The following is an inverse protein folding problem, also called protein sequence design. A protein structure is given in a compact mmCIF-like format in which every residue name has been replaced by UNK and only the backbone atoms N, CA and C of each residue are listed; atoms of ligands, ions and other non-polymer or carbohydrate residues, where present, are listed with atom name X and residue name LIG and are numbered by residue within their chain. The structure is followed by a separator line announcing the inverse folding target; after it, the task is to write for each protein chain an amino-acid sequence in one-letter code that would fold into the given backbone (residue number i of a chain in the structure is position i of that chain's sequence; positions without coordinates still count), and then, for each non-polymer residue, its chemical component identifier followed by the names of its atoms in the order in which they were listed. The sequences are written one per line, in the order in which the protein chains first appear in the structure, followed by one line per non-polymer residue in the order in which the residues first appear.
data_IF_148705168557
#
_entry.id   IF_148705168557
#
_cell.length_a   1.000
_cell.length_b   1.000
_cell.length_c   1.000
_cell.angle_alpha   90.00
_cell.angle_beta   90.00
_cell.angle_gamma   90.00
#
_symmetry.space_group_name_H-M   'P 1'
#
loop_
_entity.id
_entity.type
_entity.pdbx_description
1 polymer ?
#
# COMPACT_ATOMS: atom_id res chain seq x y z
N UNK A 1 -2.84 -22.86 -13.98
CA UNK A 1 -3.05 -23.07 -13.30
C UNK A 1 -3.96 -21.80 -13.14
N UNK A 2 -4.34 -22.02 -13.16
CA UNK A 2 -5.39 -20.89 -13.20
C UNK A 2 -5.76 -20.38 -11.74
N UNK A 3 -5.40 -20.12 -11.74
CA UNK A 3 -5.11 -19.24 -10.57
C UNK A 3 -6.86 -18.97 -10.36
N UNK A 4 -6.97 -19.02 -8.82
CA UNK A 4 -8.32 -18.03 -8.95
C UNK A 4 -8.09 -16.75 -9.05
N UNK A 5 -8.70 -16.09 -9.01
CA UNK A 5 -9.03 -14.67 -8.30
C UNK A 5 -8.79 -13.91 -7.33
N UNK A 6 -7.90 -13.99 -6.80
CA UNK A 6 -8.08 -13.39 -5.41
C UNK A 6 -8.65 -11.97 -5.21
N UNK A 7 -9.03 -11.56 -3.92
CA UNK A 7 -9.55 -10.10 -3.69
C UNK A 7 -9.20 -8.97 -4.56
N UNK A 8 -9.62 -8.53 -4.52
CA UNK A 8 -9.17 -6.78 -4.94
C UNK A 8 -7.84 -6.39 -3.99
N UNK A 9 -7.46 -6.61 -3.22
CA UNK A 9 -6.23 -6.24 -2.24
C UNK A 9 -5.74 -6.62 -2.72
N UNK A 10 -5.50 -8.44 -2.98
CA UNK A 10 -4.51 -8.82 -3.40
C UNK A 10 -3.97 -8.76 -4.86
N UNK A 11 -5.10 -8.27 -5.23
CA UNK A 11 -4.58 -8.02 -6.99
C UNK A 11 -3.73 -7.12 -7.02
N UNK A 12 -4.15 -5.61 -6.17
CA UNK A 12 -3.67 -4.58 -6.00
C UNK A 12 -1.84 -5.01 -5.07
N UNK A 13 -1.65 -5.37 -4.23
CA UNK A 13 -0.61 -5.99 -4.05
C UNK A 13 0.27 -6.41 -4.62
N UNK A 14 -0.06 -7.50 -5.65
CA UNK A 14 0.63 -7.84 -6.86
C UNK A 14 0.68 -7.19 -7.56
N UNK A 15 0.39 -5.72 -8.18
CA UNK A 15 0.85 -4.98 -8.84
C UNK A 15 1.45 -4.32 -8.53
N UNK A 16 1.76 -3.68 -7.26
CA UNK A 16 2.44 -2.92 -6.59
C UNK A 16 3.89 -3.58 -6.65
N UNK A 17 3.64 -4.73 -6.02
CA UNK A 17 5.11 -5.52 -6.08
C UNK A 17 5.73 -5.97 -7.60
N UNK A 18 5.03 -5.94 -9.10
CA UNK A 18 5.41 -6.12 -10.08
C UNK A 18 5.83 -4.42 -10.30
N UNK A 19 5.37 -3.54 -9.88
CA UNK A 19 6.14 -2.16 -10.44
C UNK A 19 7.48 -1.84 -9.68
N UNK A 20 7.36 -2.60 -8.80
CA UNK A 20 8.86 -2.45 -7.89
C UNK A 20 9.83 -3.07 -8.40
N UNK A 21 9.41 -4.15 -9.00
CA UNK A 21 10.39 -4.99 -9.68
C UNK A 21 10.78 -4.30 -10.76
N UNK A 22 10.23 -3.81 -12.02
CA UNK A 22 10.13 -3.18 -12.93
C UNK A 22 10.78 -1.96 -12.53
N UNK A 23 11.29 -1.07 -11.88
CA UNK A 23 11.77 -0.02 -11.59
C UNK A 23 13.41 -0.71 -10.73
N UNK A 24 13.41 -1.98 -10.01
CA UNK A 24 14.08 -2.43 -9.41
C UNK A 24 15.20 -3.03 -10.67
N UNK A 25 15.09 -3.28 -11.84
CA UNK A 25 15.27 -4.08 -12.95
C UNK A 25 15.95 -3.25 -13.97
N UNK A 26 16.00 -2.23 -13.57
CA UNK A 26 16.51 -0.79 -14.50
C UNK A 26 17.93 -0.85 -14.51
N UNK A 27 18.98 -0.07 -15.66
CA UNK A 27 20.19 -0.73 -15.28
C UNK A 27 20.38 0.67 -14.08
N UNK A 28 19.87 1.51 -14.59
CA UNK A 28 19.62 2.80 -13.43
C UNK A 28 19.71 2.36 -12.10
N UNK A 29 20.71 3.42 -10.97
CA UNK A 29 20.04 3.28 -9.71
C UNK A 29 18.49 3.71 -9.34
N UNK A 30 17.50 3.52 -9.53
CA UNK A 30 16.77 4.59 -8.97
C UNK A 30 16.50 3.77 -7.66
N UNK A 31 16.41 4.15 -6.57
CA UNK A 31 16.02 3.81 -5.37
C UNK A 31 14.97 3.78 -4.91
N UNK A 32 14.11 3.19 -4.81
CA UNK A 32 12.80 3.22 -3.97
C UNK A 32 12.76 3.33 -2.52
N UNK A 33 13.05 4.49 -1.72
CA UNK A 33 13.01 4.59 -0.20
C UNK A 33 11.81 4.98 0.19
N UNK A 34 11.52 3.15 1.47
CA UNK A 34 11.05 3.30 1.92
C UNK A 34 10.57 3.86 3.03
N UNK A 35 10.23 4.38 3.85
CA UNK A 35 10.84 5.02 4.79
C UNK A 35 10.02 3.84 6.36
N UNK A 36 10.39 4.10 6.92
CA UNK A 36 9.83 3.33 8.15
C UNK A 36 8.31 3.70 8.93
N UNK A 37 8.70 4.81 9.25
CA UNK A 37 7.14 5.43 8.65
C UNK A 37 6.76 5.73 7.99
N UNK A 38 5.16 5.54 8.12
CA UNK A 38 4.21 6.31 6.77
C UNK A 38 3.27 6.63 7.39
N UNK A 39 3.19 7.84 7.20
CA UNK A 39 1.39 8.14 7.83
C UNK A 39 0.51 7.78 7.04
N UNK A 40 -0.44 6.95 7.11
CA UNK A 40 -1.45 6.47 6.73
C UNK A 40 -2.69 7.55 6.57
N UNK A 41 -3.05 7.99 8.10
CA UNK A 41 -4.06 8.92 7.92
C UNK A 41 -3.61 10.10 6.63
N UNK A 42 -2.51 10.61 6.68
CA UNK A 42 -2.33 11.70 5.74
C UNK A 42 -2.74 10.77 3.79
N UNK A 43 -2.08 9.80 3.78
CA UNK A 43 -2.59 9.05 2.55
C UNK A 43 -4.01 8.91 2.17
N UNK A 44 -4.92 8.59 3.77
CA UNK A 44 -6.33 8.14 3.63
C UNK A 44 -6.76 9.15 2.96
N UNK A 45 -6.37 10.09 4.05
CA UNK A 45 -7.03 12.09 3.31
C UNK A 45 -6.89 12.65 2.17
N UNK A 46 -5.46 12.17 1.60
CA UNK A 46 -5.24 12.41 0.05
C UNK A 46 -6.40 11.78 -0.74
N UNK A 47 -6.44 10.47 -0.71
CA UNK A 47 -7.19 9.80 -1.36
C UNK A 47 -8.87 10.02 -0.96
N UNK A 48 -9.40 10.83 0.26
CA UNK A 48 -10.80 11.39 0.34
C UNK A 48 -11.28 10.18 0.78
N UNK A 49 -10.60 9.15 1.36
CA UNK A 49 -11.69 7.93 2.18
C UNK A 49 -11.58 8.31 3.30
N UNK A 50 -12.81 7.47 4.09
CA UNK A 50 -12.93 7.16 5.29
C UNK A 50 -12.07 6.21 5.50
N UNK A 51 -12.11 5.76 7.40
CA UNK A 51 -11.30 4.72 7.38
C UNK A 51 -11.41 3.40 6.89
N UNK A 52 -13.41 3.35 6.87
CA UNK A 52 -13.77 1.92 6.66
C UNK A 52 -13.26 1.82 5.13
N UNK A 53 -13.86 2.92 4.25
CA UNK A 53 -13.34 3.30 2.79
C UNK A 53 -11.78 2.65 2.53
N UNK A 54 -11.31 2.88 2.69
CA UNK A 54 -9.82 2.79 2.81
C UNK A 54 -9.78 1.42 2.97
N UNK A 55 -10.12 0.82 3.98
CA UNK A 55 -9.44 -0.50 4.48
C UNK A 55 -10.43 -1.47 3.36
N UNK A 56 -11.38 -1.06 3.12
CA UNK A 56 -12.60 -1.92 2.19
C UNK A 56 -11.43 -1.49 0.87
N UNK A 57 -10.98 -0.78 0.20
CA UNK A 57 -10.73 -0.37 -1.33
C UNK A 57 -9.20 -1.05 -1.15
N UNK A 58 -8.68 -1.48 -0.28
CA UNK A 58 -7.78 -1.29 -0.46
C UNK A 58 -7.04 -3.02 -0.12
N UNK A 59 -7.52 -3.10 0.83
CA UNK A 59 -8.27 -4.97 1.26
C UNK A 59 -7.34 -5.24 2.66
N UNK A 60 -7.33 -3.97 3.54
CA UNK A 60 -6.94 -4.08 4.92
C UNK A 60 -8.08 -3.98 5.58
N UNK A 61 -7.96 -4.41 6.74
CA UNK A 61 -9.21 -4.61 7.92
C UNK A 61 -9.33 -3.02 8.34
N UNK A 62 -10.54 -2.53 9.22
CA UNK A 62 -10.55 -1.58 9.39
C UNK A 62 -10.03 -1.46 10.86
N UNK A 63 -10.21 -2.75 11.66
CA UNK A 63 -8.99 -2.46 12.95
C UNK A 63 -7.69 -1.87 12.43
N UNK A 64 -6.63 -2.49 11.83
CA UNK A 64 -5.77 -2.63 10.62
C UNK A 64 -5.32 -1.70 10.73
N UNK A 65 -6.32 -0.98 9.99
CA UNK A 65 -5.94 0.80 9.24
C UNK A 65 -6.26 1.79 10.51
N UNK A 66 -7.25 1.54 11.70
CA UNK A 66 -7.24 2.11 12.70
C UNK A 66 -5.65 2.25 13.07
N UNK A 67 -5.27 0.59 13.65
CA UNK A 67 -3.93 0.90 14.51
C UNK A 67 -3.01 1.34 14.00
N UNK A 68 -2.68 1.54 12.98
CA UNK A 68 -1.77 2.68 12.07
C UNK A 68 -1.98 3.95 12.45
N UNK A 69 -2.71 4.57 12.25
CA UNK A 69 -3.15 5.50 12.42
C UNK A 69 -3.34 5.98 13.97
N UNK A 70 -3.17 5.01 14.88
CA UNK A 70 -3.17 5.30 16.09
C UNK A 70 -1.94 5.21 16.78
N UNK A 71 -0.66 4.63 15.87
CA UNK A 71 0.37 4.54 16.11
C UNK A 71 0.59 3.15 17.00
N UNK A 72 -0.63 2.33 17.35
CA UNK A 72 -0.51 0.78 17.77
C UNK A 72 -0.16 0.13 16.92
N UNK A 73 0.55 0.51 15.84
CA UNK A 73 1.04 -1.22 14.89
C UNK A 73 1.57 0.09 13.74
N UNK A 74 2.64 -1.11 13.25
CA UNK A 74 3.54 -0.28 12.16
C UNK A 74 3.28 -1.26 10.79
N UNK A 75 3.27 -1.04 9.94
CA UNK A 75 2.76 -1.59 7.94
C UNK A 75 3.93 -2.27 8.19
N UNK A 76 3.96 -3.56 7.79
CA UNK A 76 4.91 -4.25 7.28
C UNK A 76 5.75 -3.57 6.41
N UNK A 77 6.97 -4.10 5.73
CA UNK A 77 7.66 -3.27 4.70
C UNK A 77 6.81 -3.49 3.31
N UNK A 78 6.08 -4.55 3.35
CA UNK A 78 5.55 -4.57 2.22
C UNK A 78 4.20 -3.70 2.09
N UNK A 79 3.77 -3.76 3.01
CA UNK A 79 2.72 -2.78 3.20
C UNK A 79 2.80 -1.69 3.08
N UNK A 80 3.88 -1.35 3.85
CA UNK A 80 4.33 0.13 3.48
C UNK A 80 5.03 0.78 1.88
N UNK A 81 5.18 -0.15 1.44
CA UNK A 81 5.50 -0.19 -0.17
C UNK A 81 4.53 0.19 -0.62
N UNK A 82 3.34 -1.05 -0.51
CA UNK A 82 1.79 -0.67 -1.16
C UNK A 82 1.29 0.78 -0.60
N UNK A 83 1.07 0.88 0.51
CA UNK A 83 0.64 2.38 0.80
C UNK A 83 1.37 3.66 -0.21
N UNK A 84 2.93 3.34 0.09
CA UNK A 84 3.14 4.65 -0.85
C UNK A 84 3.03 4.14 -2.31
N UNK A 85 2.75 3.31 -2.57
CA UNK A 85 2.19 3.17 -3.72
C UNK A 85 0.71 3.80 -4.33
N UNK A 86 0.02 3.78 -3.63
CA UNK A 86 -1.16 4.38 -2.82
C UNK A 86 -1.14 5.99 -2.95
N UNK A 87 -0.32 6.40 -2.68
CA UNK A 87 0.52 7.70 -2.25
C UNK A 87 0.61 8.28 -3.41
N UNK A 88 1.21 7.31 -4.37
CA UNK A 88 1.95 8.55 -5.66
C UNK A 88 1.29 8.23 -6.68
N UNK A 89 0.29 6.86 -6.81
CA UNK A 89 -0.60 6.69 -7.85
C UNK A 89 -1.85 7.31 -7.93
N UNK A 90 -2.04 8.01 -6.57
CA UNK A 90 -3.74 8.70 -6.49
C UNK A 90 -3.35 9.54 -7.26
N UNK A 91 -4.25 10.68 -7.79
CA UNK A 91 -4.01 11.81 -8.05
C UNK A 91 -4.21 13.09 -7.15
#
# INVERSE_FOLDING_TARGET
MKTRTPSAGWRMIVSAKKTLAWVNGKPHRSVIHVPHEIDVARIRKKVGMSQSEFAEQYGFSFRTVQQWEQGRAIPSGATRTYLLVIDREHP
#
